data_IF_284741169803
#
_entry.id   IF_284741169803
#
_cell.length_a   1.000
_cell.length_b   1.000
_cell.length_c   1.000
_cell.angle_alpha   90.00
_cell.angle_beta   90.00
_cell.angle_gamma   90.00
#
_symmetry.space_group_name_H-M   'P 1'
#
loop_
_entity.id
_entity.type
_entity.pdbx_description
1 polymer ?
#
# COMPACT_ATOMS: atom_id res chain seq x y z
N UNK A 1 14.92 10.43 11.36
CA UNK A 1 15.01 9.45 9.69
C UNK A 1 14.24 8.22 10.26
N UNK A 2 12.83 8.17 10.05
CA UNK A 2 12.47 6.79 9.63
C UNK A 2 13.06 5.65 8.40
N UNK A 3 13.60 4.56 8.45
CA UNK A 3 14.08 3.61 7.81
C UNK A 3 13.52 2.19 7.80
N UNK A 4 13.36 1.55 6.80
CA UNK A 4 12.73 0.03 6.78
C UNK A 4 13.22 -0.73 5.50
N UNK A 5 13.04 -1.47 5.84
CA UNK A 5 13.63 -2.83 5.02
C UNK A 5 12.42 -4.23 4.60
N UNK A 6 12.32 -4.25 3.45
CA UNK A 6 11.62 -6.08 3.85
C UNK A 6 12.26 -6.97 3.17
N UNK A 7 12.26 -8.58 3.27
CA UNK A 7 13.49 -9.54 2.83
C UNK A 7 11.70 -10.34 2.82
N UNK A 8 12.26 -12.05 1.97
CA UNK A 8 11.37 -12.86 1.84
C UNK A 8 10.86 -13.20 0.50
N UNK A 9 10.42 -14.11 -0.17
CA UNK A 9 9.84 -14.78 -1.04
C UNK A 9 8.20 -15.26 -0.95
N UNK A 10 7.57 -15.25 -2.14
CA UNK A 10 6.24 -15.09 -1.98
C UNK A 10 5.41 -16.91 -1.40
N UNK A 11 6.79 -17.69 -1.93
CA UNK A 11 6.84 -19.02 -0.93
C UNK A 11 7.67 -19.28 0.15
N UNK A 12 8.21 -18.80 0.50
CA UNK A 12 9.61 -18.49 1.23
C UNK A 12 9.14 -18.92 2.77
N UNK A 13 9.65 -19.22 3.92
CA UNK A 13 9.05 -20.04 4.98
C UNK A 13 8.35 -18.44 6.08
N UNK A 14 8.80 -17.37 5.42
CA UNK A 14 8.39 -16.13 6.18
C UNK A 14 8.78 -14.93 5.27
N UNK A 15 8.31 -13.79 5.47
CA UNK A 15 8.42 -12.23 5.32
C UNK A 15 8.87 -11.81 6.29
N UNK A 16 10.15 -11.01 6.45
CA UNK A 16 10.98 -10.01 7.27
C UNK A 16 10.58 -8.83 6.84
N UNK A 17 10.06 -8.06 8.10
CA UNK A 17 9.97 -6.49 8.17
C UNK A 17 11.18 -6.18 9.15
N UNK A 18 11.97 -4.76 9.06
CA UNK A 18 12.21 -4.14 9.80
C UNK A 18 12.47 -2.71 9.67
N UNK A 19 12.15 -2.36 10.78
CA UNK A 19 11.73 -0.50 11.26
C UNK A 19 12.63 -0.01 12.08
N UNK A 20 13.27 1.01 11.43
CA UNK A 20 14.28 1.73 12.59
C UNK A 20 13.94 3.56 12.82
N UNK A 21 14.05 3.90 13.89
CA UNK A 21 13.82 5.78 14.01
C UNK A 21 12.44 5.58 14.51
N UNK A 22 11.78 4.63 15.12
CA UNK A 22 10.65 4.80 16.01
C UNK A 22 10.70 5.37 17.10
N UNK A 23 9.90 6.18 17.89
CA UNK A 23 10.49 6.45 19.43
C UNK A 23 9.85 5.63 20.47
N UNK A 24 10.37 5.34 21.36
CA UNK A 24 10.06 4.75 22.39
C UNK A 24 8.56 4.69 22.85
N UNK A 25 7.73 3.49 23.19
CA UNK A 25 6.30 3.91 24.18
C UNK A 25 5.33 4.36 23.04
N UNK A 26 5.67 3.40 21.67
CA UNK A 26 4.56 3.28 21.03
C UNK A 26 3.74 1.98 21.11
N UNK A 27 2.76 1.99 21.57
CA UNK A 27 1.75 0.99 22.00
C UNK A 27 1.72 -0.02 20.74
N UNK A 28 2.08 -1.24 20.83
CA UNK A 28 1.92 -1.94 19.51
C UNK A 28 1.98 -3.24 20.05
N UNK A 29 0.79 -4.38 18.64
CA UNK A 29 0.68 -5.52 19.61
C UNK A 29 0.53 -6.53 17.97
N UNK A 30 0.77 -7.28 18.22
CA UNK A 30 1.08 -8.23 17.14
C UNK A 30 -0.67 -8.65 16.07
N UNK A 31 -1.50 -8.33 17.27
CA UNK A 31 -2.98 -8.05 17.18
C UNK A 31 -3.30 -6.95 16.55
N UNK A 32 -2.59 -5.96 16.64
CA UNK A 32 -3.18 -4.44 15.89
C UNK A 32 -3.00 -5.23 14.55
N UNK A 33 -1.10 -5.29 14.44
CA UNK A 33 -0.62 -5.52 12.75
C UNK A 33 -1.27 -6.52 11.98
N UNK A 34 -1.86 -8.09 12.76
CA UNK A 34 -2.82 -9.17 12.11
C UNK A 34 -4.39 -8.29 11.56
N UNK A 35 -4.91 -7.02 12.53
CA UNK A 35 -5.93 -6.51 11.91
C UNK A 35 -5.78 -6.22 11.07
N UNK A 36 -4.69 -4.94 10.29
CA UNK A 36 -4.31 -4.61 9.29
C UNK A 36 -4.49 -6.10 8.25
N UNK A 37 -3.32 -6.71 8.28
CA UNK A 37 -3.12 -7.98 7.29
C UNK A 37 -4.30 -8.81 6.71
N UNK A 38 -5.41 -8.78 8.07
CA UNK A 38 -6.74 -9.42 7.75
C UNK A 38 -7.33 -8.25 6.71
N UNK A 39 -7.78 -6.67 7.02
CA UNK A 39 -8.04 -5.55 6.22
C UNK A 39 -7.27 -6.00 4.37
N UNK A 40 -6.20 -6.81 4.58
CA UNK A 40 -5.12 -6.67 3.05
C UNK A 40 -6.40 -7.52 2.49
N UNK A 41 -6.83 -8.95 3.23
CA UNK A 41 -7.30 -9.81 2.65
C UNK A 41 -8.88 -9.79 2.07
N UNK A 42 -9.21 -8.79 2.68
CA UNK A 42 -10.69 -8.31 2.08
C UNK A 42 -10.62 -7.71 0.91
N UNK A 43 -12.34 -8.04 0.02
CA UNK A 43 -12.32 -7.68 -1.28
C UNK A 43 -13.06 -8.77 -2.42
N UNK A 44 -13.72 -8.58 -2.66
CA UNK A 44 -14.46 -9.41 -3.94
C UNK A 44 -13.62 -9.52 -5.34
N UNK A 45 -13.85 -10.49 -5.81
CA UNK A 45 -12.76 -10.78 -6.99
C UNK A 45 -11.25 -11.49 -6.80
N UNK A 46 -11.49 -11.48 -5.37
CA UNK A 46 -9.99 -12.29 -4.74
C UNK A 46 -9.65 -14.11 -4.79
N UNK A 47 -9.03 -14.45 -5.36
CA UNK A 47 -8.94 -15.72 -5.32
C UNK A 47 -9.08 -17.10 -3.99
N UNK A 48 -9.32 -17.77 -4.30
CA UNK A 48 -9.48 -18.84 -2.98
C UNK A 48 -8.47 -19.06 -1.68
N UNK A 49 -7.31 -18.93 -2.46
CA UNK A 49 -5.80 -18.37 -1.50
C UNK A 49 -6.39 -17.82 -0.37
N UNK A 50 -7.18 -16.32 -0.40
CA UNK A 50 -7.06 -15.53 0.52
C UNK A 50 -7.64 -15.86 1.82
N UNK A 51 -8.68 -17.45 1.30
CA UNK A 51 -9.63 -17.45 2.86
C UNK A 51 -8.76 -18.52 3.75
N UNK A 52 -7.82 -19.10 2.82
CA UNK A 52 -6.60 -20.20 3.55
C UNK A 52 -5.23 -19.41 4.10
N UNK A 53 -4.98 -18.33 3.53
CA UNK A 53 -3.80 -17.69 4.39
C UNK A 53 -4.60 -17.31 5.45
N UNK A 54 -3.63 -18.12 6.53
CA UNK A 54 -3.17 -17.69 7.70
C UNK A 54 -1.94 -16.39 7.69
N UNK A 55 -1.85 -15.91 7.85
CA UNK A 55 -0.41 -14.49 8.30
C UNK A 55 -0.55 -14.67 9.71
N UNK A 56 0.82 -15.65 10.04
CA UNK A 56 1.14 -15.07 11.84
C UNK A 56 2.31 -14.59 12.00
N UNK A 57 2.03 -13.53 12.82
CA UNK A 57 2.27 -12.69 12.87
C UNK A 57 3.44 -12.78 14.31
N UNK A 58 4.68 -12.50 13.74
CA UNK A 58 5.53 -12.58 15.02
C UNK A 58 6.38 -11.24 15.40
N UNK A 59 6.50 -10.99 16.62
CA UNK A 59 7.51 -9.20 16.58
C UNK A 59 8.56 -9.96 17.43
N UNK A 60 9.72 -10.18 16.46
CA UNK A 60 11.13 -11.09 17.19
C UNK A 60 11.81 -9.89 17.97
N UNK A 61 12.03 -8.50 17.70
CA UNK A 61 12.69 -7.92 18.77
C UNK A 61 11.84 -6.15 18.50
N UNK A 62 12.44 -5.27 19.27
CA UNK A 62 12.09 -3.66 19.26
C UNK A 62 11.13 -3.26 20.29
N UNK A 63 10.20 -4.49 20.31
CA UNK A 63 8.60 -4.49 21.33
C UNK A 63 8.91 -5.09 22.57
N UNK A 64 8.47 -4.44 23.97
CA UNK A 64 8.17 -5.46 25.90
C UNK A 64 7.02 -5.07 25.68
N UNK A 65 6.03 -5.94 25.93
CA UNK A 65 5.23 -5.96 26.58
C UNK A 65 4.22 -4.82 25.79
N UNK A 66 4.11 -4.79 24.91
CA UNK A 66 3.10 -4.20 23.86
C UNK A 66 3.71 -2.70 23.92
N UNK A 67 5.05 -2.03 23.73
CA UNK A 67 5.63 -0.92 23.60
C UNK A 67 6.97 -1.35 23.44
N UNK A 68 6.99 0.21 22.35
CA UNK A 68 8.21 -0.10 21.49
C UNK A 68 9.62 0.42 22.22
N UNK A 69 10.99 0.01 22.09
CA UNK A 69 11.55 0.61 22.99
C UNK A 69 12.47 1.83 22.49
N UNK A 70 12.48 2.40 21.33
CA UNK A 70 13.34 3.41 20.32
C UNK A 70 14.17 2.83 19.49
N UNK A 71 14.57 0.85 19.87
CA UNK A 71 15.50 0.36 18.54
C UNK A 71 14.61 0.15 17.90
N UNK A 72 15.23 -0.81 16.55
CA UNK A 72 14.90 -1.63 15.67
C UNK A 72 13.80 -2.46 15.90
N UNK A 73 12.60 -2.61 15.56
CA UNK A 73 11.53 -3.19 15.32
C UNK A 73 11.72 -4.29 14.03
N UNK A 74 11.64 -5.88 14.26
CA UNK A 74 11.73 -6.61 13.59
C UNK A 74 10.41 -7.80 13.66
N UNK A 75 9.77 -7.38 12.57
CA UNK A 75 8.45 -8.92 12.13
C UNK A 75 8.38 -9.43 11.30
N UNK A 76 8.14 -10.78 11.87
CA UNK A 76 7.82 -11.69 10.57
C UNK A 76 6.55 -12.32 10.20
N UNK A 77 6.12 -12.53 8.97
CA UNK A 77 4.82 -12.59 8.79
C UNK A 77 5.36 -14.12 8.04
N UNK A 78 4.30 -15.18 8.46
CA UNK A 78 4.79 -16.33 8.46
C UNK A 78 3.92 -17.15 7.14
N UNK A 79 4.93 -18.06 6.62
CA UNK A 79 3.63 -18.03 5.21
C UNK A 79 3.02 -19.82 6.07
N UNK A 80 1.71 -19.92 5.55
CA UNK A 80 1.25 -21.21 6.18
C UNK A 80 1.18 -22.55 5.13
N UNK A 81 1.74 -21.97 3.80
CA UNK A 81 2.48 -22.99 2.67
C UNK A 81 3.34 -23.20 2.92
N UNK A 82 4.63 -22.97 3.25
CA UNK A 82 5.94 -22.95 3.90
C UNK A 82 5.96 -24.48 3.74
N UNK A 83 5.58 -25.18 3.84
CA UNK A 83 5.75 -27.18 4.28
C UNK A 83 5.59 -27.62 2.86
N UNK A 84 4.99 -27.34 1.68
CA UNK A 84 4.54 -27.33 0.50
C UNK A 84 5.55 -27.28 -0.26
N UNK A 85 6.41 -26.16 -0.18
CA UNK A 85 7.65 -25.16 -0.61
C UNK A 85 8.69 -25.46 -0.08
N UNK A 86 9.07 -26.32 0.82
CA UNK A 86 10.13 -26.30 2.00
C UNK A 86 11.64 -26.74 1.16
N UNK A 87 11.31 -27.56 -0.21
CA UNK A 87 12.40 -28.44 -0.51
C UNK A 87 12.47 -27.58 -1.88
N UNK A 88 11.69 -26.70 -2.76
CA UNK A 88 11.71 -26.23 -3.93
C UNK A 88 12.42 -24.77 -3.67
N UNK A 89 12.08 -24.32 -2.60
CA UNK A 89 12.58 -22.58 -1.71
C UNK A 89 13.73 -22.79 -1.05
N UNK A 90 14.41 -24.18 -0.72
CA UNK A 90 15.51 -24.16 0.25
C UNK A 90 16.49 -23.30 0.23
N UNK A 91 16.62 -22.75 1.27
CA UNK A 91 18.05 -21.77 1.31
C UNK A 91 19.34 -22.82 0.94
N UNK A 92 19.64 -24.03 1.32
CA UNK A 92 20.76 -25.01 1.43
C UNK A 92 20.68 -25.69 -0.19
N UNK A 93 21.24 -26.43 -0.75
CA UNK A 93 21.08 -27.18 -1.65
C UNK A 93 20.54 -28.15 -1.64
N UNK A 94 19.65 -28.53 -2.17
CA UNK A 94 18.63 -29.97 -1.96
C UNK A 94 19.15 -30.95 -3.20
N UNK A 95 19.38 -32.36 -3.17
CA UNK A 95 19.61 -33.05 -4.25
C UNK A 95 18.52 -33.22 -5.55
N UNK A 96 19.50 -32.85 -6.62
CA UNK A 96 18.65 -32.63 -7.90
C UNK A 96 17.68 -33.74 -8.05
N UNK A 97 18.04 -34.58 -7.62
CA UNK A 97 17.41 -36.20 -7.68
C UNK A 97 15.57 -35.64 -6.94
N UNK A 98 16.18 -35.70 -6.01
CA UNK A 98 14.67 -34.97 -5.37
C UNK A 98 13.67 -33.77 -5.72
N UNK A 99 14.07 -32.82 -6.31
CA UNK A 99 13.88 -31.64 -7.39
C UNK A 99 13.26 -32.34 -7.85
N UNK A 100 14.28 -33.58 -9.48
CA UNK A 100 13.40 -33.51 -10.40
C UNK A 100 12.05 -34.11 -9.99
N UNK A 101 11.70 -34.88 -8.86
CA UNK A 101 10.25 -35.48 -8.67
C UNK A 101 9.20 -34.50 -8.25
N UNK A 102 9.81 -33.64 -8.12
CA UNK A 102 8.76 -32.25 -7.51
C UNK A 102 7.96 -31.31 -8.85
N UNK A 103 6.50 -31.58 -8.85
CA UNK A 103 5.79 -30.72 -9.66
C UNK A 103 6.03 -29.37 -10.05
N UNK A 104 6.31 -28.87 -8.60
CA UNK A 104 6.45 -27.32 -8.06
C UNK A 104 7.52 -26.78 -8.54
N UNK A 105 9.09 -27.87 -8.35
CA UNK A 105 10.29 -27.58 -9.07
C UNK A 105 10.31 -26.77 -10.78
N UNK A 106 9.35 -27.20 -11.68
CA UNK A 106 9.14 -27.24 -13.01
C UNK A 106 9.75 -26.01 -12.88
N UNK A 107 10.32 -25.43 -14.20
CA UNK A 107 10.79 -24.46 -14.69
C UNK A 107 10.16 -23.83 -15.30
N UNK A 108 9.87 -21.99 -15.00
CA UNK A 108 9.22 -21.08 -15.56
C UNK A 108 9.54 -20.32 -16.64
N UNK A 109 9.90 -20.91 -17.53
CA UNK A 109 10.40 -20.39 -18.87
C UNK A 109 9.31 -19.72 -19.97
N UNK A 110 8.13 -19.45 -19.90
CA UNK A 110 7.50 -18.50 -20.14
C UNK A 110 6.60 -17.14 -19.62
N UNK A 111 7.66 -16.46 -19.37
CA UNK A 111 7.60 -14.72 -18.92
C UNK A 111 6.15 -14.11 -19.26
N UNK A 112 5.30 -13.86 -18.15
CA UNK A 112 4.02 -13.22 -18.33
C UNK A 112 4.75 -11.68 -18.88
N UNK A 113 3.28 -11.50 -19.85
CA UNK A 113 3.56 -10.19 -20.49
C UNK A 113 2.64 -8.88 -19.04
N UNK A 114 3.56 -7.98 -18.65
CA UNK A 114 3.40 -6.63 -18.00
C UNK A 114 3.58 -7.47 -16.56
N UNK A 115 4.31 -8.18 -16.55
CA UNK A 115 5.16 -8.89 -15.13
C UNK A 115 6.38 -8.93 -15.58
N UNK A 116 7.46 -8.50 -14.39
CA UNK A 116 8.85 -8.66 -13.89
C UNK A 116 9.27 -9.77 -14.63
N UNK A 117 9.04 -10.76 -14.73
CA UNK A 117 9.25 -12.16 -15.42
C UNK A 117 11.06 -11.72 -16.43
N UNK A 118 10.19 -11.30 -17.22
CA UNK A 118 11.45 -11.59 -18.39
C UNK A 118 12.42 -10.53 -18.31
N UNK A 119 12.38 -8.77 -17.70
CA UNK A 119 13.40 -8.63 -17.46
C UNK A 119 13.93 -8.80 -16.01
N UNK A 120 13.56 -9.18 -15.09
CA UNK A 120 14.28 -9.62 -14.31
C UNK A 120 14.86 -11.10 -14.41
N UNK A 121 14.78 -11.82 -15.89
CA UNK A 121 15.57 -12.61 -15.73
C UNK A 121 17.30 -12.09 -17.03
N UNK A 122 16.40 -11.28 -17.50
CA UNK A 122 17.72 -11.05 -18.47
C UNK A 122 18.83 -9.94 -17.52
N UNK A 123 18.20 -9.45 -16.61
CA UNK A 123 18.34 -8.14 -15.63
C UNK A 123 19.95 -9.21 -14.60
N UNK A 124 19.13 -10.31 -14.29
CA UNK A 124 19.93 -11.32 -12.93
C UNK A 124 20.66 -12.51 -13.65
N UNK A 125 20.45 -12.74 -15.40
CA UNK A 125 20.93 -13.91 -16.01
C UNK A 125 20.49 -15.04 -15.27
N UNK A 126 18.95 -15.25 -15.03
CA UNK A 126 18.22 -16.99 -14.95
C UNK A 126 17.56 -16.75 -15.87
N UNK A 127 17.58 -18.82 -15.98
CA UNK A 127 17.00 -19.08 -17.12
C UNK A 127 15.58 -19.89 -16.81
N UNK A 128 15.33 -19.03 -15.18
CA UNK A 128 14.03 -19.41 -14.74
C UNK A 128 13.22 -18.32 -14.27
N UNK A 129 12.33 -17.77 -14.27
CA UNK A 129 11.52 -17.21 -13.83
C UNK A 129 10.82 -16.98 -11.71
N UNK A 130 11.53 -17.94 -11.68
CA UNK A 130 10.98 -17.96 -10.17
C UNK A 130 11.66 -16.98 -8.92
N UNK A 131 12.61 -17.21 -9.08
CA UNK A 131 13.72 -15.94 -8.34
C UNK A 131 12.81 -14.39 -8.55
N UNK A 132 12.05 -14.39 -10.04
CA UNK A 132 12.12 -13.11 -10.24
C UNK A 132 10.82 -12.87 -9.10
N UNK A 133 9.76 -13.92 -9.57
CA UNK A 133 8.35 -13.75 -9.66
C UNK A 133 7.86 -13.85 -8.06
N UNK A 134 8.68 -14.94 -7.03
CA UNK A 134 8.78 -15.05 -6.00
C UNK A 134 8.94 -13.49 -5.31
N UNK A 135 9.92 -12.92 -5.63
CA UNK A 135 10.05 -11.42 -4.82
C UNK A 135 9.20 -10.44 -5.39
N UNK A 136 9.08 -10.53 -6.50
CA UNK A 136 7.91 -9.29 -7.34
C UNK A 136 6.53 -9.86 -6.82
N UNK A 137 6.27 -10.30 -6.14
CA UNK A 137 5.18 -10.96 -6.08
C UNK A 137 4.42 -10.07 -4.74
N UNK A 138 3.14 -9.92 -5.05
CA UNK A 138 2.01 -8.65 -4.01
C UNK A 138 1.77 -9.76 -2.69
N UNK A 139 2.68 -10.16 -2.26
CA UNK A 139 2.87 -11.16 -1.21
C UNK A 139 3.74 -10.20 -0.04
N UNK A 140 4.82 -9.82 -0.60
CA UNK A 140 5.76 -8.90 -0.21
C UNK A 140 4.95 -7.88 0.46
N UNK A 141 4.02 -7.44 -0.04
CA UNK A 141 3.51 -6.12 0.71
C UNK A 141 2.54 -6.61 1.90
N UNK A 142 2.43 -7.71 2.41
CA UNK A 142 1.97 -8.24 3.44
C UNK A 142 3.00 -7.82 4.64
N UNK A 143 4.24 -7.79 4.27
CA UNK A 143 5.45 -6.72 5.55
C UNK A 143 5.25 -5.42 5.20
N UNK A 144 4.83 -4.17 4.08
CA UNK A 144 4.87 -3.34 4.22
C UNK A 144 3.50 -2.53 5.32
N UNK A 145 2.64 -3.59 4.91
CA UNK A 145 1.26 -3.59 5.85
C UNK A 145 1.42 -3.64 6.95
N UNK A 146 2.11 -4.63 7.79
CA UNK A 146 2.92 -5.02 9.03
C UNK A 146 3.41 -3.55 9.67
N UNK A 147 4.51 -3.09 8.51
CA UNK A 147 5.24 -1.96 8.86
C UNK A 147 4.81 -0.50 8.74
N UNK A 148 3.80 -0.85 7.96
CA UNK A 148 2.54 0.67 8.02
C UNK A 148 1.50 0.48 9.51
N UNK A 149 1.06 -0.23 9.74
CA UNK A 149 0.57 -1.12 10.95
C UNK A 149 1.07 -0.35 12.34
N UNK A 150 2.57 -0.26 12.27
CA UNK A 150 3.28 0.49 13.52
C UNK A 150 3.43 1.47 13.03
N UNK A 151 3.50 2.12 11.84
CA UNK A 151 3.41 3.45 11.64
C UNK A 151 2.30 3.91 12.09
N UNK A 152 1.40 3.65 11.94
CA UNK A 152 -0.40 4.62 11.77
C UNK A 152 0.09 4.38 13.35
N UNK A 153 0.63 3.12 14.39
CA UNK A 153 -0.03 3.49 15.83
C UNK A 153 0.55 4.63 16.35
N UNK A 154 2.24 4.66 16.03
CA UNK A 154 2.96 6.21 16.21
C UNK A 154 1.86 7.60 15.56
N UNK A 155 1.50 7.46 14.22
CA UNK A 155 0.59 8.57 14.06
C UNK A 155 -0.12 8.77 14.89
N UNK A 156 -0.99 8.43 15.36
CA UNK A 156 -2.23 8.22 15.89
C UNK A 156 -1.74 8.57 17.36
N UNK A 157 -0.72 8.05 18.10
CA UNK A 157 -0.72 8.53 19.58
C UNK A 157 0.14 9.49 19.91
N UNK A 158 1.25 9.74 18.73
CA UNK A 158 2.04 11.21 18.96
C UNK A 158 1.50 12.30 18.60
N UNK A 159 0.51 12.11 17.41
CA UNK A 159 0.05 13.61 16.92
C UNK A 159 -1.72 13.20 16.22
N UNK A 160 -2.52 12.23 16.63
CA UNK A 160 -3.45 12.16 16.48
C UNK A 160 -4.06 12.09 14.79
N UNK A 161 -3.12 11.84 13.62
CA UNK A 161 -3.20 11.29 12.53
C UNK A 161 -4.15 10.43 12.25
N UNK A 162 -4.98 10.43 11.84
CA UNK A 162 -5.90 9.10 11.25
C UNK A 162 -5.38 8.26 9.85
N UNK A 163 -5.80 7.64 9.49
CA UNK A 163 -5.82 7.61 8.39
C UNK A 163 -7.13 6.30 7.86
N UNK A 164 -7.79 6.00 6.22
CA UNK A 164 -8.60 5.30 5.66
C UNK A 164 -8.18 5.38 4.39
N UNK A 165 -8.71 4.09 3.55
CA UNK A 165 -8.60 3.80 2.33
C UNK A 165 -10.21 3.90 1.39
N UNK A 166 -10.59 4.33 0.40
CA UNK A 166 -11.39 3.37 -0.53
C UNK A 166 -11.45 3.58 -1.68
N UNK A 167 -11.73 2.95 -2.42
CA UNK A 167 -11.58 2.12 -3.81
C UNK A 167 -12.84 3.43 -5.13
N UNK A 168 -12.33 4.30 -5.93
CA UNK A 168 -13.11 5.40 -6.38
C UNK A 168 -13.23 4.37 -7.93
N UNK A 169 -12.59 3.69 -8.30
CA UNK A 169 -13.02 2.74 -9.63
C UNK A 169 -12.73 1.19 -9.62
N UNK A 170 -13.35 0.58 -10.34
CA UNK A 170 -13.01 -1.00 -10.90
C UNK A 170 -12.89 -0.74 -12.74
N UNK A 171 -12.40 -1.03 -13.00
CA UNK A 171 -12.94 -0.93 -14.66
C UNK A 171 -13.17 -0.19 -15.33
N UNK A 172 -14.59 -0.01 -15.84
CA UNK A 172 -15.19 1.26 -16.32
C UNK A 172 -15.93 1.67 -15.21
N UNK A 173 -16.66 1.24 -14.02
CA UNK A 173 -17.60 1.53 -12.95
C UNK A 173 -16.37 2.34 -11.85
N UNK A 174 -17.10 3.38 -11.47
CA UNK A 174 -16.16 4.84 -11.05
C UNK A 174 -17.72 5.42 -10.22
N UNK A 175 -17.14 5.77 -8.72
CA UNK A 175 -17.33 6.73 -8.29
C UNK A 175 -17.54 8.14 -8.79
N UNK A 176 -18.79 9.11 -9.03
CA UNK A 176 -19.03 10.48 -9.57
C UNK A 176 -18.28 11.60 -8.61
N UNK A 177 -17.56 12.18 -9.52
CA UNK A 177 -16.52 12.68 -9.70
C UNK A 177 -16.82 14.14 -8.53
N UNK A 178 -18.24 14.45 -7.83
CA UNK A 178 -18.87 15.05 -7.31
C UNK A 178 -19.20 14.39 -5.50
N UNK A 179 -18.72 13.22 -5.83
CA UNK A 179 -19.23 12.26 -4.88
C UNK A 179 -18.81 12.84 -3.43
N UNK A 180 -19.43 12.67 -2.35
CA UNK A 180 -18.79 13.39 -0.94
C UNK A 180 -17.72 12.34 -0.34
N UNK A 181 -16.54 12.69 -0.02
CA UNK A 181 -15.40 11.85 0.55
C UNK A 181 -16.06 11.44 2.41
N UNK A 182 -15.37 10.28 2.38
CA UNK A 182 -15.41 9.63 3.57
C UNK A 182 -14.81 10.29 4.55
N UNK A 183 -15.54 10.45 6.01
CA UNK A 183 -14.95 10.99 7.18
C UNK A 183 -14.25 9.44 7.89
N UNK A 184 -13.62 9.91 8.84
CA UNK A 184 -12.63 8.54 9.64
C UNK A 184 -13.46 7.77 10.50
N UNK A 185 -15.03 8.24 10.68
CA UNK A 185 -16.30 7.79 11.21
C UNK A 185 -16.61 6.64 10.37
N UNK A 186 -16.79 6.51 8.70
CA UNK A 186 -16.61 5.64 7.89
C UNK A 186 -16.06 4.40 7.45
N UNK A 187 -14.78 4.52 8.30
CA UNK A 187 -13.85 3.08 7.89
C UNK A 187 -14.31 1.83 8.08
N UNK A 188 -15.26 1.91 8.95
CA UNK A 188 -15.95 0.08 9.38
C UNK A 188 -16.85 0.14 8.12
N UNK A 189 -17.64 1.03 7.48
CA UNK A 189 -18.47 1.07 6.69
C UNK A 189 -17.72 0.73 5.03
N UNK A 190 -16.72 1.60 5.11
CA UNK A 190 -16.28 1.19 4.24
C UNK A 190 -15.25 -0.23 3.98
N UNK A 191 -14.66 -0.57 5.15
CA UNK A 191 -14.05 -1.92 5.37
C UNK A 191 -15.21 -2.76 5.26
N UNK A 192 -16.22 -2.80 5.24
CA UNK A 192 -17.48 -4.04 5.21
C UNK A 192 -17.74 -3.71 3.95
N UNK A 193 -17.19 -3.02 3.18
CA UNK A 193 -17.97 -3.13 1.61
C UNK A 193 -17.62 -3.92 1.03
N UNK A 194 -18.36 -4.64 0.06
CA UNK A 194 -17.38 -6.14 -0.99
C UNK A 194 -16.19 -5.49 -1.82
N UNK A 195 -16.26 -4.19 -2.12
CA UNK A 195 -14.79 -3.61 -2.90
C UNK A 195 -14.74 -2.32 -1.78
N UNK A 196 -15.07 -2.28 -1.08
CA UNK A 196 -14.56 -1.14 0.11
C UNK A 196 -14.80 0.61 -0.73
N UNK A 197 -15.61 0.79 -1.55
CA UNK A 197 -16.08 1.93 -1.95
C UNK A 197 -16.94 2.71 -0.69
N UNK A 198 -17.17 3.88 -0.86
CA UNK A 198 -17.63 4.36 0.20
C UNK A 198 -19.27 4.77 -0.60
N UNK A 199 -19.33 4.86 -1.91
CA UNK A 199 -20.70 5.01 -2.46
C UNK A 199 -21.26 3.77 -2.85
N UNK A 200 -22.03 3.33 -2.34
CA UNK A 200 -23.29 2.17 -2.77
C UNK A 200 -23.57 1.94 -4.09
N UNK A 201 -23.86 3.19 -4.85
CA UNK A 201 -24.52 2.44 -5.87
C UNK A 201 -22.80 2.39 -7.15
N UNK A 202 -22.26 2.83 -6.78
CA UNK A 202 -20.80 2.53 -7.30
C UNK A 202 -20.21 1.14 -7.07
N UNK A 203 -20.55 0.96 -5.94
CA UNK A 203 -19.73 -0.49 -5.25
C UNK A 203 -20.59 -1.86 -5.73
N UNK A 204 -21.94 -1.28 -5.91
CA UNK A 204 -22.83 -2.44 -6.73
C UNK A 204 -22.52 -2.39 -8.13
N UNK A 205 -21.80 -1.36 -8.68
CA UNK A 205 -21.80 -1.34 -10.38
C UNK A 205 -20.11 -2.02 -10.69
N UNK A 206 -19.16 -1.63 -9.49
CA UNK A 206 -18.23 -2.24 -9.14
C UNK A 206 -17.77 -3.52 -9.29
N UNK A 207 -18.84 -4.53 -8.33
CA UNK A 207 -19.08 -5.91 -8.70
C UNK A 207 -19.48 -6.29 -9.30
N UNK A 208 -20.38 -5.95 -10.22
CA UNK A 208 -20.89 -6.23 -11.75
C UNK A 208 -19.89 -6.49 -12.70
N UNK A 209 -18.89 -5.34 -12.68
CA UNK A 209 -17.87 -5.13 -13.65
C UNK A 209 -17.09 -6.27 -12.90
N UNK A 210 -16.61 -6.63 -11.85
CA UNK A 210 -16.08 -7.74 -11.42
C UNK A 210 -16.68 -9.26 -11.78
N UNK A 211 -17.38 -9.15 -11.88
CA UNK A 211 -18.28 -10.78 -12.56
C UNK A 211 -18.55 -11.14 -13.52
N UNK A 212 -18.37 -9.64 -14.82
CA UNK A 212 -18.34 -9.53 -15.44
C UNK A 212 -16.85 -10.01 -16.65
N UNK A 213 -15.74 -9.24 -15.56
CA UNK A 213 -14.70 -9.84 -16.34
C UNK A 213 -13.77 -11.52 -15.56
N UNK A 214 -14.78 -11.87 -14.50
CA UNK A 214 -14.63 -13.24 -13.85
C UNK A 214 -15.33 -14.03 -15.18
N UNK A 215 -16.51 -13.77 -15.33
CA UNK A 215 -16.79 -14.78 -16.71
C UNK A 215 -16.45 -14.69 -18.19
N UNK A 216 -15.79 -13.50 -18.26
CA UNK A 216 -14.85 -13.02 -19.59
C UNK A 216 -13.37 -14.12 -19.49
N UNK A 217 -12.86 -14.67 -18.30
CA UNK A 217 -11.69 -14.75 -18.01
C UNK A 217 -10.42 -13.69 -18.09
N UNK A 218 -10.51 -12.67 -17.88
CA UNK A 218 -9.88 -11.55 -17.51
C UNK A 218 -9.62 -11.06 -16.08
N UNK A 219 -8.72 -9.23 -15.99
CA UNK A 219 -8.64 -9.01 -14.75
C UNK A 219 -9.07 -7.75 -14.80
N UNK A 220 -9.08 -6.95 -13.85
CA UNK A 220 -9.59 -5.76 -13.93
C UNK A 220 -8.85 -4.57 -12.48
N UNK A 221 -8.35 -3.60 -13.32
CA UNK A 221 -7.68 -2.57 -12.56
C UNK A 221 -8.30 -1.81 -12.23
N UNK A 222 -8.14 -0.04 -11.37
CA UNK A 222 -8.75 0.45 -10.71
C UNK A 222 -8.17 1.92 -9.88
N UNK A 223 -8.83 2.69 -9.67
CA UNK A 223 -8.05 3.59 -8.67
C UNK A 223 -8.63 3.84 -7.52
N UNK A 224 -7.72 3.89 -6.04
CA UNK A 224 -7.86 4.03 -5.00
C UNK A 224 -7.50 5.34 -4.25
N UNK A 225 -8.01 5.82 -3.46
CA UNK A 225 -8.20 6.97 -2.81
C UNK A 225 -7.52 7.01 -1.31
N UNK A 226 -6.19 7.47 -0.50
CA UNK A 226 -5.78 7.15 0.45
C UNK A 226 -6.42 8.76 0.95
N UNK A 227 -6.97 9.12 2.42
CA UNK A 227 -7.36 9.98 2.99
C UNK A 227 -6.61 10.01 4.32
N UNK A 228 -6.07 11.17 4.55
CA UNK A 228 -5.44 11.20 5.99
C UNK A 228 -6.13 12.72 6.36
N UNK A 229 -6.20 12.53 7.77
CA UNK A 229 -6.90 13.21 8.70
C UNK A 229 -5.71 14.29 9.37
N UNK A 230 -6.25 14.93 9.95
CA UNK A 230 -6.14 15.68 11.22
C UNK A 230 -4.49 16.01 10.83
N UNK A 231 -3.71 15.98 9.95
CA UNK A 231 -2.31 17.10 9.75
C UNK A 231 -2.09 17.99 9.93
N UNK A 232 -1.21 18.52 10.76
CA UNK A 232 -0.49 19.52 11.04
C UNK A 232 -0.30 20.27 10.14
N UNK A 233 -0.39 21.72 9.77
CA UNK A 233 0.26 22.29 8.88
C UNK A 233 2.19 22.15 8.81
N UNK A 234 2.51 22.26 7.38
CA UNK A 234 3.80 22.59 7.86
C UNK A 234 4.93 21.13 7.77
N UNK A 235 4.30 20.12 7.53
CA UNK A 235 5.10 18.87 7.40
C UNK A 235 5.50 19.35 5.70
N UNK A 236 7.41 18.41 5.78
CA UNK A 236 8.12 18.27 5.30
C UNK A 236 8.14 20.22 4.25
N UNK A 237 8.84 20.00 3.13
CA UNK A 237 9.20 21.39 2.72
C UNK A 237 8.90 21.65 1.46
N UNK A 238 9.03 23.16 1.14
CA UNK A 238 8.97 23.20 0.09
C UNK A 238 10.74 24.26 -0.72
N UNK A 239 11.92 23.89 0.15
CA UNK A 239 13.23 24.59 -0.27
C UNK A 239 13.94 23.39 -1.35
N UNK A 240 13.31 22.42 -1.59
CA UNK A 240 13.68 21.86 -2.17
C UNK A 240 13.30 20.47 -2.61
N UNK A 241 13.26 19.52 -4.56
CA UNK A 241 12.00 18.91 -4.47
C UNK A 241 12.08 17.36 -4.39
N UNK A 242 13.20 16.84 -3.88
CA UNK A 242 13.65 16.04 -2.58
C UNK A 242 12.66 15.49 -1.23
N UNK A 243 12.43 16.78 -1.06
CA UNK A 243 11.72 17.00 0.49
C UNK A 243 10.27 17.79 0.66
N UNK A 244 9.93 17.64 -0.48
CA UNK A 244 8.26 17.66 -0.69
C UNK A 244 7.73 16.50 -0.17
N UNK A 245 6.20 16.71 0.54
CA UNK A 245 5.85 15.86 0.73
C UNK A 245 4.96 15.10 -0.69
N UNK A 246 4.40 15.82 -1.30
CA UNK A 246 3.60 14.78 -2.38
C UNK A 246 4.75 14.21 -3.09
N UNK A 247 6.11 15.01 -3.75
CA UNK A 247 7.07 13.71 -3.73
C UNK A 247 7.17 12.70 -3.47
N UNK A 248 7.56 12.61 -2.25
CA UNK A 248 7.99 11.82 -1.28
C UNK A 248 6.39 10.38 -1.04
N UNK A 249 5.06 11.12 -1.03
CA UNK A 249 4.03 9.97 -1.21
C UNK A 249 4.21 9.77 -2.80
N UNK A 250 4.23 10.24 -3.53
CA UNK A 250 4.32 9.94 -5.38
C UNK A 250 4.85 8.80 -5.72
N UNK A 251 6.32 9.12 -5.14
CA UNK A 251 7.01 7.74 -4.69
C UNK A 251 7.44 6.64 -4.18
N UNK A 252 6.44 6.75 -3.06
CA UNK A 252 6.34 5.35 -1.72
C UNK A 252 4.79 5.00 -2.78
N UNK A 253 3.95 5.80 -3.11
CA UNK A 253 2.92 5.30 -3.84
C UNK A 253 3.31 4.09 -4.95
N UNK A 254 4.22 4.70 -5.96
CA UNK A 254 4.58 4.26 -6.75
C UNK A 254 5.31 3.09 -7.18
N UNK A 255 5.68 2.93 -5.53
CA UNK A 255 6.71 2.05 -5.42
C UNK A 255 6.05 0.78 -4.92
N UNK A 256 4.44 0.65 -4.78
CA UNK A 256 3.79 -0.39 -4.87
C UNK A 256 3.46 -1.06 -5.99
N UNK A 257 3.52 -2.91 -6.10
CA UNK A 257 3.22 -3.35 -7.32
C UNK A 257 1.90 -3.14 -8.09
N UNK A 258 1.70 -3.10 -9.34
CA UNK A 258 1.00 -2.64 -10.39
C UNK A 258 0.77 -1.49 -10.45
N UNK A 259 0.97 -0.54 -9.50
CA UNK A 259 0.80 1.08 -9.39
C UNK A 259 1.61 1.40 -10.84
N UNK A 260 0.59 2.54 -11.68
CA UNK A 260 1.05 3.26 -13.34
C UNK A 260 0.70 4.86 -12.85
N UNK A 261 0.24 4.97 -11.89
CA UNK A 261 -0.23 6.57 -11.91
C UNK A 261 -0.72 6.78 -10.49
N UNK A 262 -0.21 8.10 -9.87
CA UNK A 262 -0.70 8.49 -8.95
C UNK A 262 -0.96 10.33 -9.30
N UNK A 263 -1.68 10.48 -8.21
CA UNK A 263 -2.35 11.46 -8.08
C UNK A 263 -2.53 12.23 -6.69
N UNK A 264 -2.15 13.63 -6.38
CA UNK A 264 -2.53 14.44 -5.22
C UNK A 264 -3.83 15.32 -4.93
N UNK A 265 -4.34 15.02 -4.48
CA UNK A 265 -6.11 16.01 -4.34
C UNK A 265 -6.60 15.58 -5.76
N UNK A 266 -7.15 16.58 -6.74
CA UNK A 266 -8.02 16.68 -8.12
C UNK A 266 -6.81 16.24 -9.34
N UNK A 267 -5.29 15.94 -9.01
CA UNK A 267 -4.39 15.74 -9.55
C UNK A 267 -4.28 16.33 -11.51
N UNK A 268 -4.88 15.77 -12.18
CA UNK A 268 -4.75 15.50 -13.72
C UNK A 268 -6.13 16.33 -14.11
N UNK A 269 -7.33 16.09 -13.34
CA UNK A 269 -8.57 16.82 -13.19
C UNK A 269 -8.30 18.28 -12.91
N UNK A 270 -7.39 18.95 -12.11
CA UNK A 270 -6.74 20.28 -12.06
C UNK A 270 -6.28 20.73 -12.84
N UNK A 271 -5.64 20.05 -13.49
CA UNK A 271 -4.96 20.50 -14.96
C UNK A 271 -5.93 20.93 -16.36
N UNK A 272 -7.07 20.64 -15.84
CA UNK A 272 -8.13 20.93 -17.40
C UNK A 272 -9.03 22.37 -17.01
N UNK A 273 -8.38 22.71 -14.97
CA UNK A 273 -9.07 23.93 -14.74
C UNK A 273 -8.63 24.65 -15.28
N UNK A 274 -9.11 26.55 -15.06
CA UNK A 274 -8.68 27.48 -15.27
C UNK A 274 -8.23 27.75 -14.00
N UNK A 275 -7.00 28.82 -13.68
CA UNK A 275 -6.58 29.51 -12.63
C UNK A 275 -7.45 29.65 -11.24
N UNK A 276 -8.35 30.34 -11.69
CA UNK A 276 -9.13 31.45 -10.91
C UNK A 276 -10.25 29.83 -10.20
N UNK A 277 -10.72 28.89 -10.78
CA UNK A 277 -11.65 28.19 -10.07
C UNK A 277 -10.39 26.39 -9.72
N UNK A 278 -9.01 26.46 -10.09
CA UNK A 278 -8.73 25.39 -9.81
C UNK A 278 -7.89 25.49 -8.31
N UNK A 279 -7.64 26.36 -7.50
CA UNK A 279 -6.49 26.57 -6.27
C UNK A 279 -7.89 27.02 -5.51
N UNK A 280 -7.64 26.35 -4.40
CA UNK A 280 -8.38 26.82 -2.88
C UNK A 280 -8.37 27.62 -2.35
N UNK A 281 -9.57 29.10 -2.57
CA UNK A 281 -9.34 29.79 -1.62
C UNK A 281 -9.74 29.92 -0.06
N UNK A 282 -8.63 30.71 0.09
CA UNK A 282 -8.32 30.88 1.82
C UNK A 282 -9.42 31.96 2.26
N UNK A 283 -10.13 31.25 3.47
CA UNK A 283 -10.99 32.11 4.55
C UNK A 283 -11.12 32.03 5.50
N UNK A 284 -12.04 32.51 6.29
CA UNK A 284 -12.29 32.57 7.83
C UNK A 284 -13.28 31.54 8.15
N UNK A 285 -13.81 30.33 8.97
CA UNK A 285 -14.77 29.97 9.02
C UNK A 285 -15.28 30.58 10.41
N UNK A 286 -16.40 30.28 10.24
CA UNK A 286 -17.61 31.04 11.87
C UNK A 286 -16.87 30.70 13.20
N UNK A 287 -15.48 30.02 12.97
CA UNK A 287 -14.46 29.92 14.40
C UNK A 287 -13.63 30.63 14.60
N UNK A 288 -13.19 31.46 13.61
CA UNK A 288 -12.17 32.62 13.28
C UNK A 288 -11.06 31.26 12.51
N UNK A 289 -11.00 29.98 12.51
CA UNK A 289 -9.93 29.40 11.88
C UNK A 289 -10.01 29.75 10.30
N UNK A 290 -8.10 29.64 9.81
CA UNK A 290 -8.14 29.35 8.51
C UNK A 290 -8.40 28.37 7.92
N UNK A 291 -9.30 27.86 6.92
CA UNK A 291 -9.77 26.80 6.25
C UNK A 291 -9.11 27.36 5.02
N UNK A 292 -9.26 26.16 4.09
CA UNK A 292 -9.49 26.27 2.41
C UNK A 292 -10.95 25.86 2.22
N UNK A 293 -11.95 26.98 1.41
CA UNK A 293 -12.93 26.63 0.54
C UNK A 293 -13.61 25.09 -0.08
N UNK A 294 -12.83 24.51 -0.42
CA UNK A 294 -12.45 23.51 -1.45
C UNK A 294 -11.12 22.58 -0.74
N UNK A 295 -10.93 21.15 -1.88
CA UNK A 295 -9.94 20.59 -0.84
C UNK A 295 -8.94 19.63 -2.70
N UNK A 296 -8.83 21.04 -3.53
CA UNK A 296 -8.59 20.00 -5.11
C UNK A 296 -6.98 20.29 -5.01
N UNK A 297 -6.46 20.78 -3.60
CA UNK A 297 -4.86 20.75 -3.62
C UNK A 297 -4.93 19.52 -2.73
N UNK A 298 -5.67 18.71 -2.32
CA UNK A 298 -5.71 17.51 -1.19
C UNK A 298 -4.17 18.12 -0.62
N UNK A 299 -4.62 18.60 0.12
CA UNK A 299 -3.92 18.58 1.71
C UNK A 299 -2.74 18.93 1.75
N UNK A 300 -1.91 19.49 0.46
CA UNK A 300 -0.81 19.71 0.14
C UNK A 300 -0.40 21.44 -0.65
N UNK A 301 0.46 21.96 -0.24
CA UNK A 301 0.66 23.45 -1.04
C UNK A 301 2.34 23.74 -1.15
N UNK A 302 2.90 23.89 -2.13
CA UNK A 302 4.16 23.89 -2.48
C UNK A 302 5.28 22.73 -2.01
N UNK A 303 4.76 21.68 -1.54
CA UNK A 303 5.44 20.25 -0.83
C UNK A 303 4.94 20.36 0.66
N UNK A 304 4.14 20.95 1.15
CA UNK A 304 4.24 20.95 2.56
C UNK A 304 2.49 20.73 2.93
N UNK A 305 2.36 19.91 4.47
CA UNK A 305 0.84 19.50 4.72
C UNK A 305 0.37 21.39 4.57
N UNK A 306 -1.00 20.86 4.15
CA UNK A 306 -1.57 22.72 4.47
C UNK A 306 -2.30 22.36 5.92
N UNK A 307 -3.11 21.65 6.35
CA UNK A 307 -3.96 21.91 7.92
C UNK A 307 -4.99 20.20 7.15
N UNK A 308 -5.18 20.63 6.18
CA UNK A 308 -5.93 20.48 5.17
C UNK A 308 -6.53 18.35 4.95
N UNK A 309 -7.52 17.83 4.51
CA UNK A 309 -7.58 16.75 4.53
C UNK A 309 -6.40 16.12 3.43
N UNK A 310 -5.80 15.04 3.74
CA UNK A 310 -4.49 14.75 2.69
C UNK A 310 -5.42 14.02 1.76
N UNK A 311 -5.41 13.89 0.50
CA UNK A 311 -5.93 12.74 -0.61
C UNK A 311 -4.87 12.93 -1.79
N UNK A 312 -4.74 10.80 -1.50
CA UNK A 312 -3.80 10.65 -2.57
C UNK A 312 -4.19 9.30 -3.17
N UNK A 313 -4.40 9.51 -4.33
CA UNK A 313 -4.63 8.68 -5.09
C UNK A 313 -3.84 7.78 -6.40
N UNK A 314 -3.71 6.60 -6.56
CA UNK A 314 -2.75 5.44 -6.99
C UNK A 314 -3.66 4.42 -7.85
N UNK A 315 -3.58 4.83 -9.57
CA UNK A 315 -4.42 3.62 -10.35
C UNK A 315 -3.05 2.52 -10.60
N UNK A 316 -3.75 1.43 -10.63
CA UNK A 316 -3.81 -0.01 -10.42
C UNK A 316 -4.11 -0.42 -11.78
N UNK A 317 -3.08 -0.56 -13.13
CA UNK A 317 -3.23 -1.50 -13.88
C UNK A 317 -3.82 -3.26 -13.45
N UNK A 318 -4.59 -3.98 -14.20
CA UNK A 318 -4.44 -5.19 -14.36
C UNK A 318 -3.91 -5.85 -13.53
N UNK A 319 -4.26 -7.23 -13.17
CA UNK A 319 -3.10 -8.33 -12.33
C UNK A 319 -3.23 -8.90 -13.98
N UNK A 320 -1.45 -9.27 -14.42
CA UNK A 320 -0.51 -9.85 -15.56
C UNK A 320 -0.62 -11.44 -15.41
N UNK A 321 -1.16 -11.82 -14.66
CA UNK A 321 -1.94 -13.37 -14.52
C UNK A 321 -3.13 -13.43 -14.94
N UNK A 322 -3.92 -13.33 -16.09
CA UNK A 322 -4.91 -13.29 -16.95
C UNK A 322 -4.97 -15.07 -17.47
N UNK A 323 -6.69 -15.03 -16.68
CA UNK A 323 -7.08 -16.80 -17.07
C UNK A 323 -7.20 -16.96 -18.61
N UNK A 324 -6.91 -15.86 -19.49
CA UNK A 324 -7.45 -15.95 -21.06
C UNK A 324 -5.69 -15.69 -21.51
N UNK A 325 -4.78 -16.83 -21.13
CA UNK A 325 -3.62 -16.48 -21.66
C UNK A 325 -2.74 -15.52 -22.34
N UNK A 326 -2.63 -14.81 -22.07
CA UNK A 326 -1.71 -13.94 -23.18
C UNK A 326 -0.59 -14.40 -24.24
N UNK A 327 -0.53 -14.19 -25.31
CA UNK A 327 0.87 -14.43 -26.14
C UNK A 327 1.87 -14.13 -25.28
N UNK A 328 3.24 -15.00 -25.61
CA UNK A 328 4.46 -14.92 -25.19
C UNK A 328 5.60 -16.22 -25.44
N UNK A 329 7.00 -16.12 -25.26
CA UNK A 329 7.87 -16.74 -26.37
C UNK A 329 7.99 -17.79 -24.73
N UNK A 330 8.63 -18.86 -25.37
CA UNK A 330 9.23 -19.81 -24.21
C UNK A 330 10.84 -19.64 -24.55
N UNK A 331 10.92 -18.69 -23.14
CA UNK A 331 12.66 -18.38 -23.76
C UNK A 331 13.77 -19.48 -23.54
N UNK A 332 13.81 -20.84 -23.39
CA UNK A 332 14.51 -21.52 -23.55
C UNK A 332 14.47 -22.12 -24.94
N UNK A 333 12.95 -22.24 -25.56
CA UNK A 333 13.32 -22.93 -26.86
C UNK A 333 13.57 -21.98 -28.14
N UNK A 334 12.97 -20.52 -27.54
CA UNK A 334 12.51 -19.29 -28.48
C UNK A 334 11.18 -19.47 -29.32
N UNK A 335 10.78 -20.08 -28.85
CA UNK A 335 9.07 -20.78 -29.39
C UNK A 335 8.09 -19.89 -29.35
N UNK A 336 7.27 -19.56 -29.80
CA UNK A 336 5.78 -19.28 -29.80
C UNK A 336 5.37 -19.74 -28.69
N UNK A 337 4.74 -18.96 -27.51
CA UNK A 337 4.05 -19.99 -26.57
C UNK A 337 2.84 -18.98 -25.59
N UNK A 338 2.07 -19.58 -25.00
CA UNK A 338 1.41 -18.70 -24.46
C UNK A 338 1.42 -18.83 -22.85
N UNK A 339 1.26 -17.67 -21.90
CA UNK A 339 1.66 -17.21 -20.90
C UNK A 339 1.23 -17.98 -19.85
N UNK A 340 2.42 -17.93 -18.69
CA UNK A 340 2.24 -19.38 -17.30
C UNK A 340 0.95 -18.82 -17.18
N UNK A 341 -0.28 -19.82 -16.51
CA UNK A 341 -1.59 -19.57 -16.02
C UNK A 341 -1.17 -20.20 -14.95
N UNK A 342 -1.42 -19.14 -13.97
CA UNK A 342 -0.94 -19.37 -12.29
C UNK A 342 -2.46 -19.18 -11.78
N UNK A 343 -3.15 -19.61 -10.45
CA UNK A 343 -4.38 -19.25 -10.17
C UNK A 343 -4.18 -17.32 -9.31
N UNK A 344 -5.16 -16.91 -9.88
CA UNK A 344 -5.12 -15.29 -9.73
C UNK A 344 -6.64 -14.82 -8.98
N UNK A 345 -6.25 -13.21 -8.62
CA UNK A 345 -7.37 -12.80 -8.53
C UNK A 345 -7.71 -12.17 -9.64
N UNK A 346 -9.46 -11.54 -9.65
CA UNK A 346 -9.78 -11.28 -10.99
C UNK A 346 -9.53 -9.31 -10.68
N UNK A 347 -9.45 -8.81 -9.09
CA UNK A 347 -9.50 -7.52 -9.41
C UNK A 347 -8.91 -7.68 -7.72
N UNK A 348 -7.53 -6.65 -7.59
CA UNK A 348 -6.85 -6.67 -6.58
C UNK A 348 -6.92 -5.18 -5.58
N UNK A 349 -7.84 -3.94 -6.34
CA UNK A 349 -7.74 -3.19 -6.05
C UNK A 349 -8.65 -2.57 -4.95
N UNK A 350 -9.14 -3.43 -3.90
CA UNK A 350 -9.78 -3.28 -2.60
C UNK A 350 -8.09 -3.62 -1.56
N UNK A 351 -7.35 -4.63 -2.37
CA UNK A 351 -6.34 -4.75 -1.21
C UNK A 351 -5.31 -3.89 -1.48
N UNK A 352 -5.34 -3.18 -2.89
CA UNK A 352 -4.07 -2.27 -2.57
C UNK A 352 -4.41 -0.91 -1.84
N UNK A 353 -5.86 -0.30 -1.64
CA UNK A 353 -5.78 0.33 -0.27
C UNK A 353 -5.29 0.27 0.74
N UNK A 354 -5.22 -0.90 1.30
CA UNK A 354 -4.67 -0.87 2.57
C UNK A 354 -3.12 -0.84 2.09
N UNK A 355 -2.72 -1.20 1.31
CA UNK A 355 -1.17 -1.56 0.90
C UNK A 355 -0.90 -0.14 0.64
N UNK A 356 -1.63 0.55 0.22
CA UNK A 356 -1.22 2.21 -0.34
C UNK A 356 -1.32 2.94 0.82
N UNK A 357 -2.66 2.33 2.15
CA UNK A 357 -2.47 3.19 3.69
C UNK A 357 -1.18 3.19 4.15
N UNK A 358 -0.81 2.08 4.17
CA UNK A 358 0.69 1.63 5.04
C UNK A 358 2.07 2.55 4.51
N UNK A 359 1.76 2.74 3.05
CA UNK A 359 2.92 3.67 2.61
C UNK A 359 2.75 4.58 2.79
N UNK A 360 1.55 5.55 2.57
CA UNK A 360 1.60 6.72 3.26
C UNK A 360 2.04 7.13 4.94
N UNK A 361 1.06 5.97 5.19
CA UNK A 361 1.14 5.97 7.05
C UNK A 361 3.20 6.19 7.19
N UNK A 362 3.71 4.88 6.49
CA UNK A 362 5.46 5.78 6.76
C UNK A 362 6.01 6.67 6.48
N UNK A 363 5.24 7.70 5.15
CA UNK A 363 6.02 8.78 4.63
C UNK A 363 5.37 9.54 5.80
N UNK A 364 4.42 9.63 5.98
CA UNK A 364 3.78 10.36 7.20
C UNK A 364 4.62 10.59 8.38
N UNK A 365 4.94 9.37 8.94
CA UNK A 365 5.68 9.01 10.02
C UNK A 365 6.56 9.58 10.26
N UNK A 366 8.04 9.83 8.94
CA UNK A 366 9.26 9.95 8.60
C UNK A 366 9.24 11.55 8.73
N UNK A 367 8.03 12.41 8.22
CA UNK A 367 7.85 13.52 8.24
C UNK A 367 7.60 14.09 9.60
N UNK A 368 6.88 13.36 10.43
CA UNK A 368 6.36 13.96 11.81
C UNK A 368 7.73 14.20 13.01
N UNK A 369 8.38 12.78 12.61
CA UNK A 369 9.58 12.72 12.92
C UNK A 369 10.96 13.31 12.80
N UNK A 370 10.76 13.95 11.16
CA UNK A 370 11.46 15.00 10.65
C UNK A 370 11.29 16.39 11.43
N UNK A 371 9.84 16.70 11.45
CA UNK A 371 9.61 17.91 12.14
C UNK A 371 9.73 17.94 13.77
N UNK A 372 9.45 16.80 14.14
CA UNK A 372 9.10 17.57 15.86
C UNK A 372 9.68 16.39 17.06
N UNK A 373 10.92 15.77 16.12
CA UNK A 373 11.80 14.71 16.64
C UNK A 373 11.18 14.14 17.64
N UNK A 374 12.13 13.50 18.83
CA UNK A 374 11.94 12.93 19.99
C UNK A 374 12.20 11.40 19.96
N UNK A 375 12.62 10.79 21.31
CA UNK A 375 13.23 9.48 21.59
C UNK A 375 11.72 8.70 22.11
N UNK A 376 10.79 9.52 22.45
CA UNK A 376 9.49 8.60 22.98
C UNK A 376 8.36 9.62 22.09
N UNK A 377 7.21 8.97 22.28
CA UNK A 377 5.94 9.64 22.40
C UNK A 377 5.74 10.62 22.82
N UNK A 378 5.57 11.12 24.39
CA UNK A 378 5.60 11.96 25.43
C UNK A 378 6.62 13.02 24.82
N UNK A 379 7.13 13.02 24.07
CA UNK A 379 8.68 14.08 23.89
C UNK A 379 7.81 14.54 22.08
N UNK A 380 7.88 13.45 21.23
CA UNK A 380 7.11 13.92 19.91
C UNK A 380 6.09 14.94 20.22
N UNK A 381 4.81 14.40 20.92
CA UNK A 381 3.74 14.79 21.08
C UNK A 381 3.68 16.35 21.88
N UNK A 382 4.75 16.33 23.24
CA UNK A 382 5.15 17.58 23.37
C UNK A 382 6.04 18.67 22.88
N UNK A 383 6.41 18.39 21.31
CA UNK A 383 6.82 19.09 20.74
C UNK A 383 5.93 19.59 19.45
N UNK A 384 5.07 18.71 18.75
CA UNK A 384 4.04 19.09 18.28
C UNK A 384 2.92 19.65 18.95
N UNK A 385 2.79 19.85 19.84
CA UNK A 385 1.68 20.77 20.72
C UNK A 385 2.28 22.01 20.97
N UNK A 386 3.75 21.94 21.41
CA UNK A 386 4.11 23.58 21.31
C UNK A 386 4.25 23.74 19.78
N UNK A 387 4.54 23.06 18.96
CA UNK A 387 4.19 24.12 17.96
C UNK A 387 3.01 24.43 17.44
N UNK A 388 1.68 23.54 17.48
CA UNK A 388 0.41 23.79 17.60
C UNK A 388 0.21 25.38 18.36
N UNK A 389 0.59 25.24 19.18
CA UNK A 389 0.30 26.49 20.56
C UNK A 389 0.88 27.54 19.84
N UNK A 390 2.07 27.56 19.41
CA UNK A 390 3.05 28.95 18.26
C UNK A 390 2.92 29.44 17.56
N UNK A 391 1.66 28.54 16.50
CA UNK A 391 0.62 29.18 15.48
C UNK A 391 0.13 30.34 15.43
N UNK A 392 0.76 31.79 15.29
CA UNK A 392 -0.24 32.62 14.93
C UNK A 392 -0.93 32.73 14.54
N UNK A 393 -0.69 32.62 13.40
CA UNK A 393 -1.86 32.55 12.13
C UNK A 393 -2.37 31.18 12.10
N UNK A 394 -4.21 31.25 12.63
CA UNK A 394 -4.53 29.89 12.60
C UNK A 394 -5.91 30.30 11.80
#
# INVERSE_FOLDING_TARGET
MLRWLTAGESHGPALSAILEGLPAHVQITSEMIDADLRRRRLGYGRGARQNFEADVVSILGGVRHGLSQGGPISIQVGNSEWPKWEKVMSADPVPQEELASLARNAPLTRPRPGHADLVGMQKYDFDDARPILERASARETAARVALGAVARAFLQQSVGIELMSHVISIGEAATAADALLPTIADRDRVDSDPVRAFDSAASQAMVAEIDAAHAAGDTLGGVIEVLAFDLPPGLRSHVHWDRRLDARLAGAMMGIQAIKGVEIGDGFTTARRRGSVAHDEIERNANGQIVRRTDRAGGTEGGMSNGEILRVRAAMKPISTVPKALDTIDVKTGESAKAINQRSDVCAVPAAGIVAEAMVALVLADAVLEKFGGDSVAEVRRNFLSYMDSLEIR
#
